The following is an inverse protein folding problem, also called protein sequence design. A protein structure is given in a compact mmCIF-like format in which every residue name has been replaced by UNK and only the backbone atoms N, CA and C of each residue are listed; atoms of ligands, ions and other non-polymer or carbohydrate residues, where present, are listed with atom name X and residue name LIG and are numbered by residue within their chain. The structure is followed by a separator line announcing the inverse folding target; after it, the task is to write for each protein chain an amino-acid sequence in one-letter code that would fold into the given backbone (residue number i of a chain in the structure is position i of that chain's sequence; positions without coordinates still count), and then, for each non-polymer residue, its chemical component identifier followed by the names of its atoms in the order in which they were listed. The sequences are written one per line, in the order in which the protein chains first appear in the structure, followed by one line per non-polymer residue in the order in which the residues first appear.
data_IF_223689530303
#
_entry.id   IF_223689530303
#
_cell.length_a   1.000
_cell.length_b   1.000
_cell.length_c   1.000
_cell.angle_alpha   90.00
_cell.angle_beta   90.00
_cell.angle_gamma   90.00
#
_symmetry.space_group_name_H-M   'P 1'
#
loop_
_entity.id
_entity.type
_entity.pdbx_description
1 polymer ?
#
# COMPACT_ATOMS: atom_id res chain seq x y z
N UNK A 1 -10.23 25.79 -20.10
CA UNK A 1 -9.66 26.36 -19.70
C UNK A 1 -10.56 28.03 -19.78
N UNK A 2 -10.81 28.14 -20.88
CA UNK A 2 -12.27 29.13 -21.01
C UNK A 2 -13.42 29.57 -20.19
N UNK A 3 -13.95 28.11 -19.32
CA UNK A 3 -14.58 27.63 -18.62
C UNK A 3 -14.51 28.28 -17.20
N UNK A 4 -13.25 28.68 -16.89
CA UNK A 4 -12.54 29.16 -15.15
C UNK A 4 -12.86 30.42 -15.81
N UNK A 5 -12.66 31.58 -16.64
CA UNK A 5 -12.58 32.93 -17.22
C UNK A 5 -13.49 33.11 -17.11
N UNK A 6 -14.61 31.84 -17.55
CA UNK A 6 -16.54 32.50 -17.53
C UNK A 6 -16.71 32.38 -16.47
N UNK A 7 -16.60 31.38 -15.12
CA UNK A 7 -16.98 31.85 -13.83
C UNK A 7 -16.21 32.53 -13.08
N UNK A 8 -15.11 32.74 -13.21
CA UNK A 8 -14.48 33.98 -12.47
C UNK A 8 -15.16 35.72 -13.23
N UNK A 9 -15.44 35.77 -14.36
CA UNK A 9 -16.04 37.07 -14.50
C UNK A 9 -17.81 36.66 -14.38
N UNK A 10 -18.69 35.94 -14.44
CA UNK A 10 -19.94 35.67 -13.76
C UNK A 10 -20.25 35.75 -12.44
N UNK A 11 -19.32 35.40 -11.46
CA UNK A 11 -19.19 35.20 -10.29
C UNK A 11 -18.13 36.63 -9.71
N UNK A 12 -17.53 37.75 -10.37
CA UNK A 12 -16.94 38.80 -9.94
C UNK A 12 -16.26 38.08 -8.88
N UNK A 13 -15.67 37.03 -8.89
CA UNK A 13 -14.28 36.53 -8.13
C UNK A 13 -13.35 37.76 -7.84
N UNK A 14 -12.94 37.98 -6.60
CA UNK A 14 -11.69 38.62 -6.14
C UNK A 14 -10.48 37.69 -6.11
N UNK A 15 -9.55 38.36 -6.33
CA UNK A 15 -8.32 37.95 -6.85
C UNK A 15 -6.98 36.53 -6.10
N UNK A 16 -8.05 36.46 -4.85
CA UNK A 16 -8.22 35.37 -3.71
C UNK A 16 -8.66 33.99 -4.12
N UNK A 17 -9.95 34.43 -4.56
CA UNK A 17 -10.87 33.13 -4.81
C UNK A 17 -10.77 32.95 -6.07
N UNK A 18 -10.19 33.50 -7.48
CA UNK A 18 -9.67 32.96 -8.39
C UNK A 18 -8.36 31.79 -8.31
N UNK A 19 -7.61 32.63 -7.49
CA UNK A 19 -6.47 31.55 -7.14
C UNK A 19 -6.88 30.85 -6.75
N UNK A 20 -7.74 30.40 -5.54
CA UNK A 20 -8.22 29.59 -5.12
C UNK A 20 -9.50 28.08 -5.92
N UNK A 21 -9.55 28.51 -6.68
CA UNK A 21 -10.73 27.65 -7.68
C UNK A 21 -9.71 27.07 -8.74
N UNK A 22 -8.23 28.39 -9.38
CA UNK A 22 -7.56 27.39 -9.64
C UNK A 22 -6.72 26.21 -9.63
N UNK A 23 -6.37 26.84 -8.36
CA UNK A 23 -5.55 25.74 -7.46
C UNK A 23 -6.49 24.13 -7.49
N UNK A 24 -7.89 24.60 -6.81
CA UNK A 24 -8.48 23.35 -6.68
C UNK A 24 -8.19 22.59 -7.60
N UNK A 25 -8.95 23.14 -9.26
CA UNK A 25 -8.70 22.68 -10.17
C UNK A 25 -7.91 21.88 -10.53
N UNK A 26 -6.55 22.51 -10.57
CA UNK A 26 -5.18 22.09 -10.61
C UNK A 26 -5.53 20.34 -9.65
N UNK A 27 -5.28 20.65 -8.77
CA UNK A 27 -5.25 19.29 -7.92
C UNK A 27 -6.81 18.39 -8.45
N UNK A 28 -7.46 18.64 -8.66
CA UNK A 28 -8.59 17.82 -9.35
C UNK A 28 -8.21 17.11 -10.50
N UNK A 29 -7.49 17.92 -11.72
CA UNK A 29 -6.79 17.23 -12.89
C UNK A 29 -5.61 16.66 -12.10
N UNK A 30 -4.61 17.07 -11.64
CA UNK A 30 -3.68 15.83 -11.16
C UNK A 30 -4.59 14.53 -9.93
N UNK A 31 -5.41 14.66 -9.18
CA UNK A 31 -5.96 13.27 -8.65
C UNK A 31 -6.75 12.58 -9.85
N UNK A 32 -7.35 12.86 -10.99
CA UNK A 32 -7.94 12.32 -12.08
C UNK A 32 -6.39 11.54 -12.91
N UNK A 33 -5.77 12.14 -12.63
CA UNK A 33 -4.37 11.60 -13.59
C UNK A 33 -3.57 10.37 -12.62
N UNK A 34 -3.83 10.82 -11.47
CA UNK A 34 -3.38 9.37 -10.80
C UNK A 34 -4.55 8.51 -10.87
N UNK A 35 -4.38 6.95 -11.70
CA UNK A 35 -4.82 6.13 -11.44
C UNK A 35 -5.22 5.60 -10.20
N UNK A 36 -6.37 6.03 -9.45
CA UNK A 36 -6.89 5.36 -8.34
C UNK A 36 -6.16 4.00 -8.38
N UNK A 37 -4.96 3.79 -7.38
CA UNK A 37 -4.29 2.47 -7.29
C UNK A 37 -5.21 1.54 -6.50
N UNK A 38 -6.10 1.14 -7.29
CA UNK A 38 -6.49 -0.35 -6.76
C UNK A 38 -5.49 -0.64 -7.03
N UNK A 39 -4.78 -0.83 -6.23
CA UNK A 39 -3.67 -1.76 -5.39
C UNK A 39 -4.25 -3.02 -5.79
N UNK A 40 -4.23 -3.83 -6.82
CA UNK A 40 -4.33 -4.91 -7.18
C UNK A 40 -2.95 -5.75 -6.31
N UNK A 41 -3.00 -5.59 -5.07
CA UNK A 41 -2.09 -6.79 -4.40
C UNK A 41 -2.79 -7.96 -5.01
N UNK A 42 -2.27 -8.72 -6.11
CA UNK A 42 -1.79 -9.77 -5.71
C UNK A 42 -1.94 -10.25 -4.77
N UNK A 43 -2.89 -10.81 -4.48
CA UNK A 43 -2.85 -11.34 -2.86
C UNK A 43 -1.80 -12.56 -2.41
N UNK A 44 -1.29 -13.36 -3.46
CA UNK A 44 0.10 -13.82 -3.49
C UNK A 44 1.09 -13.21 -3.32
N UNK A 45 1.99 -12.31 -3.95
CA UNK A 45 2.99 -11.51 -3.80
C UNK A 45 3.07 -10.82 -2.46
N UNK A 46 1.99 -10.45 -1.74
CA UNK A 46 1.87 -10.10 -0.38
C UNK A 46 1.90 -11.19 0.30
N UNK A 47 1.91 -12.42 0.32
CA UNK A 47 1.46 -13.83 1.28
C UNK A 47 3.24 -14.46 1.42
N UNK A 48 4.04 -13.68 0.34
CA UNK A 48 5.25 -14.56 0.20
C UNK A 48 6.13 -13.63 0.75
N UNK A 49 6.03 -12.30 1.04
CA UNK A 49 6.52 -11.86 1.90
C UNK A 49 6.41 -11.73 3.04
N UNK A 50 5.44 -12.00 3.61
CA UNK A 50 5.23 -12.37 5.43
C UNK A 50 5.80 -13.49 5.60
N UNK A 51 6.17 -14.57 4.58
CA UNK A 51 6.90 -15.87 4.82
C UNK A 51 7.95 -15.75 4.82
N UNK A 52 8.39 -15.15 3.72
CA UNK A 52 10.20 -14.58 3.85
C UNK A 52 10.40 -13.71 4.93
N UNK A 53 9.64 -13.20 5.74
CA UNK A 53 9.98 -12.94 7.29
C UNK A 53 10.06 -13.70 8.47
N UNK A 54 8.89 -14.77 8.35
CA UNK A 54 8.97 -15.89 9.29
C UNK A 54 9.86 -16.69 9.23
N UNK A 55 10.74 -17.18 7.99
CA UNK A 55 11.39 -17.66 8.05
C UNK A 55 13.18 -16.77 8.23
N UNK A 56 12.98 -15.93 7.58
CA UNK A 56 14.34 -14.66 8.47
C UNK A 56 14.11 -14.95 10.24
N UNK A 57 13.06 -14.69 10.78
CA UNK A 57 12.67 -14.85 11.78
C UNK A 57 13.19 -16.52 13.05
N UNK A 58 12.77 -17.32 12.20
CA UNK A 58 13.02 -18.45 11.97
C UNK A 58 14.73 -18.88 11.87
N UNK A 59 15.70 -18.44 10.84
CA UNK A 59 16.83 -18.84 10.40
C UNK A 59 17.65 -17.75 12.07
N UNK A 60 17.33 -16.87 11.91
CA UNK A 60 17.70 -15.78 13.61
C UNK A 60 18.22 -16.74 14.49
N UNK A 61 16.92 -17.38 15.20
CA UNK A 61 16.72 -18.19 15.88
C UNK A 61 18.03 -19.86 16.29
N UNK A 62 18.08 -20.00 14.94
CA UNK A 62 18.88 -21.08 14.26
C UNK A 62 20.32 -20.75 14.39
N UNK A 63 20.73 -19.62 13.78
CA UNK A 63 21.72 -19.02 14.07
C UNK A 63 22.57 -19.26 15.54
N UNK A 64 21.60 -18.59 16.52
CA UNK A 64 21.58 -18.36 17.83
C UNK A 64 22.33 -20.03 18.15
N UNK A 65 22.46 -21.16 17.71
CA UNK A 65 22.75 -22.43 17.99
C UNK A 65 21.47 -22.89 18.55
N UNK A 66 20.45 -22.49 18.83
CA UNK A 66 19.20 -23.23 19.20
C UNK A 66 18.07 -24.32 17.99
N UNK A 67 17.77 -25.22 18.18
CA UNK A 67 17.99 -26.30 17.70
C UNK A 67 15.88 -26.37 17.11
N UNK A 68 15.57 -25.18 16.05
CA UNK A 68 14.16 -24.97 16.27
C UNK A 68 14.38 -25.08 15.05
N UNK A 69 12.61 -25.82 14.35
CA UNK A 69 11.89 -26.56 13.54
C UNK A 69 10.98 -25.78 12.99
N UNK A 70 11.05 -25.61 11.67
CA UNK A 70 10.19 -24.66 10.74
C UNK A 70 9.86 -25.59 9.75
N UNK A 71 8.42 -25.67 9.26
CA UNK A 71 7.37 -26.19 8.49
C UNK A 71 6.63 -25.02 7.87
N UNK A 72 5.95 -25.82 6.73
CA UNK A 72 5.21 -24.70 6.29
C UNK A 72 4.39 -25.69 4.77
N UNK A 73 3.21 -25.63 5.00
CA UNK A 73 2.40 -26.72 4.70
C UNK A 73 0.76 -25.62 3.83
N UNK A 74 0.75 -25.65 2.53
CA UNK A 74 -0.02 -25.34 1.68
C UNK A 74 -1.64 -26.56 1.67
N UNK A 75 -2.28 -25.67 2.44
CA UNK A 75 -4.03 -26.76 2.46
C UNK A 75 -5.19 -26.08 1.84
N UNK A 76 -4.76 -25.44 0.68
CA UNK A 76 -5.52 -24.61 -0.45
C UNK A 76 -6.31 -23.66 -0.09
N UNK A 77 -7.22 -23.64 1.05
CA UNK A 77 -7.95 -22.39 1.81
C UNK A 77 -6.96 -21.81 2.58
N UNK A 78 -6.00 -22.07 3.17
CA UNK A 78 -4.88 -21.39 3.30
C UNK A 78 -3.18 -21.83 3.85
N UNK A 79 -2.16 -21.25 4.23
CA UNK A 79 -1.52 -21.65 4.56
C UNK A 79 -0.80 -21.54 6.10
N UNK A 80 -0.36 -23.18 6.21
CA UNK A 80 0.17 -23.62 7.64
C UNK A 80 1.62 -22.92 8.18
N UNK A 81 2.09 -22.32 8.80
CA UNK A 81 3.41 -22.49 9.30
C UNK A 81 3.38 -22.69 11.01
N UNK A 82 3.91 -23.21 10.51
CA UNK A 82 4.56 -24.07 12.56
C UNK A 82 5.82 -23.95 12.38
N UNK A 83 6.06 -23.33 13.28
CA UNK A 83 7.73 -23.10 14.43
C UNK A 83 7.95 -23.55 15.61
N UNK A 84 8.63 -24.75 15.80
CA UNK A 84 9.03 -25.08 16.73
C UNK A 84 10.50 -24.62 17.70
N UNK A 85 10.37 -24.09 18.97
CA UNK A 85 11.72 -23.84 19.51
C UNK A 85 11.59 -24.74 20.74
N UNK A 86 12.67 -25.35 21.16
CA UNK A 86 12.62 -25.49 22.49
C UNK A 86 13.09 -24.72 23.54
N UNK A 87 11.98 -24.70 24.69
CA UNK A 87 12.19 -23.54 25.59
C UNK A 87 13.40 -24.63 26.70
N UNK A 88 14.37 -25.49 26.55
CA UNK A 88 15.24 -25.91 27.62
C UNK A 88 16.82 -25.95 26.68
#
# INVERSE_FOLDING_TARGET
MMEIIQKVVKQELTVKKTEKLINDTLEALKAESEPEKKQNIKCSVGIRIYLNTLKQAYDAIKNTGIEAKYNEIDKGDYMEVVVKIPKK
#
